data_IF_066482833988
#
_entry.id   IF_066482833988
#
_cell.length_a   1.000
_cell.length_b   1.000
_cell.length_c   1.000
_cell.angle_alpha   90.00
_cell.angle_beta   90.00
_cell.angle_gamma   90.00
#
_symmetry.space_group_name_H-M   'P 1'
#
loop_
_entity.id
_entity.type
_entity.pdbx_description
1 polymer ?
#
# COMPACT_ATOMS: atom_id res chain seq x y z
N UNK A 1 5.64 -44.05 -8.37
CA UNK A 1 6.14 -42.57 -8.69
C UNK A 1 4.96 -41.53 -8.42
N UNK A 2 4.21 -42.08 -9.25
CA UNK A 2 2.39 -41.18 -8.89
C UNK A 2 2.07 -40.37 -7.29
N UNK A 3 1.97 -41.60 -6.66
CA UNK A 3 1.72 -41.64 -4.90
C UNK A 3 3.03 -40.47 -4.03
N UNK A 4 3.76 -41.09 -4.86
CA UNK A 4 5.27 -40.12 -4.22
C UNK A 4 5.63 -38.85 -4.45
N UNK A 5 4.89 -38.92 -5.17
CA UNK A 5 4.96 -36.91 -6.13
C UNK A 5 3.53 -36.32 -5.42
N UNK A 6 2.28 -36.73 -5.06
CA UNK A 6 1.20 -36.38 -4.66
C UNK A 6 1.16 -36.01 -3.12
N UNK A 7 1.98 -37.31 -2.31
CA UNK A 7 2.53 -36.83 -1.01
C UNK A 7 3.41 -35.96 -0.96
N UNK A 8 4.93 -35.74 -1.60
CA UNK A 8 5.98 -34.57 -1.66
C UNK A 8 4.55 -32.98 -1.90
N UNK A 9 3.63 -32.78 -2.99
CA UNK A 9 3.08 -32.06 -3.54
C UNK A 9 1.93 -31.90 -1.63
N UNK A 10 1.09 -32.67 -1.16
CA UNK A 10 0.81 -32.74 -0.12
C UNK A 10 1.68 -32.23 1.03
N UNK A 11 2.22 -32.37 1.60
CA UNK A 11 3.85 -31.45 2.33
C UNK A 11 3.73 -30.34 2.35
N UNK A 12 4.45 -30.17 1.09
CA UNK A 12 4.46 -28.67 0.67
C UNK A 12 3.49 -27.69 0.76
N UNK A 13 2.23 -28.23 0.26
CA UNK A 13 0.90 -27.87 0.83
C UNK A 13 0.65 -27.27 1.87
N UNK A 14 0.95 -27.85 2.65
CA UNK A 14 1.07 -28.08 4.39
C UNK A 14 1.64 -27.64 4.92
N UNK A 15 2.59 -27.06 4.91
CA UNK A 15 3.69 -26.51 5.58
C UNK A 15 3.27 -24.67 4.99
N UNK A 16 2.78 -24.64 3.64
CA UNK A 16 2.48 -23.56 3.39
C UNK A 16 1.36 -22.83 4.36
N UNK A 17 0.28 -23.58 3.84
CA UNK A 17 -1.21 -23.15 4.78
C UNK A 17 -1.36 -23.23 6.45
N UNK A 18 0.00 -24.09 7.04
CA UNK A 18 0.50 -23.60 8.36
C UNK A 18 0.96 -22.10 8.51
N UNK A 19 2.05 -21.87 7.55
CA UNK A 19 2.26 -20.63 7.54
C UNK A 19 1.95 -19.74 7.63
N UNK A 20 0.58 -19.78 6.63
CA UNK A 20 -0.55 -19.03 6.20
C UNK A 20 -1.49 -18.50 8.09
N UNK A 21 -1.51 -19.74 8.62
CA UNK A 21 -2.56 -20.23 9.61
C UNK A 21 -1.82 -19.42 10.56
N UNK A 22 -0.33 -19.44 10.87
CA UNK A 22 0.19 -18.84 11.70
C UNK A 22 -0.17 -17.66 11.90
N UNK A 23 -1.24 -16.45 11.53
CA UNK A 23 -1.37 -15.44 11.82
C UNK A 23 -2.42 -15.74 12.95
N UNK A 24 -3.13 -16.40 12.92
CA UNK A 24 -4.15 -16.63 13.77
C UNK A 24 -3.09 -17.42 15.55
N UNK A 25 -2.18 -17.46 15.64
CA UNK A 25 -1.42 -17.89 16.79
C UNK A 25 -0.08 -16.73 16.96
N UNK A 26 -0.68 -15.51 16.19
CA UNK A 26 0.27 -14.21 16.44
C UNK A 26 0.67 -13.37 15.73
N UNK A 27 1.65 -12.26 15.43
CA UNK A 27 1.66 -11.31 14.44
C UNK A 27 3.06 -11.24 13.88
N UNK A 28 3.90 -12.79 13.99
CA UNK A 28 5.66 -12.75 14.04
C UNK A 28 5.84 -12.62 12.46
N UNK A 29 6.54 -11.15 12.47
CA UNK A 29 7.15 -10.50 11.16
C UNK A 29 8.19 -11.58 10.06
N UNK A 30 7.86 -12.87 10.94
CA UNK A 30 9.09 -13.74 9.77
C UNK A 30 7.76 -14.40 8.77
N UNK A 31 6.81 -14.63 9.14
CA UNK A 31 5.41 -14.47 8.33
C UNK A 31 4.95 -13.17 7.79
N UNK A 32 5.24 -12.16 7.99
CA UNK A 32 4.46 -11.02 7.16
C UNK A 32 4.67 -10.94 5.66
N UNK A 33 5.53 -11.27 5.18
CA UNK A 33 5.31 -11.96 3.38
C UNK A 33 4.17 -12.60 3.27
N UNK A 34 4.59 -13.73 3.83
CA UNK A 34 2.98 -14.72 3.82
C UNK A 34 1.50 -14.40 4.21
N UNK A 35 1.58 -13.25 5.52
CA UNK A 35 -0.02 -13.12 5.30
C UNK A 35 0.26 -11.67 4.17
N UNK A 36 1.01 -11.00 3.52
CA UNK A 36 0.15 -9.88 2.51
C UNK A 36 0.21 -11.10 0.98
N UNK A 37 0.92 -12.13 1.14
CA UNK A 37 0.29 -12.96 -0.28
C UNK A 37 -0.72 -14.05 0.47
N UNK A 38 -1.17 -14.02 1.17
CA UNK A 38 -1.85 -15.28 1.73
C UNK A 38 -2.95 -15.58 0.28
N UNK A 39 -3.72 -14.72 -0.35
CA UNK A 39 -4.32 -15.03 -1.30
C UNK A 39 -4.10 -15.73 -2.71
N UNK A 40 -3.03 -15.34 -2.85
CA UNK A 40 -1.79 -15.75 -3.98
C UNK A 40 -1.64 -17.30 -3.58
N UNK A 41 -0.64 -17.27 -2.35
CA UNK A 41 -0.32 -18.85 -1.72
C UNK A 41 -1.65 -20.03 -1.54
N UNK A 42 -3.20 -18.82 -1.22
CA UNK A 42 -4.06 -19.84 -0.79
C UNK A 42 -4.58 -20.68 -2.74
N UNK A 43 -4.11 -19.74 -3.59
CA UNK A 43 -4.82 -19.96 -5.53
C UNK A 43 -3.44 -21.41 -5.43
N UNK A 44 -2.64 -20.52 -5.01
CA UNK A 44 -0.96 -21.65 -5.56
C UNK A 44 -1.43 -23.19 -5.15
N UNK A 45 -1.72 -23.34 -3.64
CA UNK A 45 -1.89 -24.00 -2.76
C UNK A 45 -3.23 -25.19 -3.52
N UNK A 46 -4.19 -24.23 -3.62
CA UNK A 46 -5.39 -24.98 -3.94
C UNK A 46 -5.33 -26.07 -5.97
N UNK A 47 -4.72 -24.88 -6.50
CA UNK A 47 -4.12 -25.58 -7.79
C UNK A 47 -3.05 -26.87 -7.83
N UNK A 48 -1.89 -26.67 -6.59
CA UNK A 48 -1.35 -27.74 -6.43
C UNK A 48 -1.99 -29.10 -6.00
N UNK A 49 -2.98 -28.56 -4.90
CA UNK A 49 -3.56 -30.15 -4.20
C UNK A 49 -4.49 -30.24 -5.58
N UNK A 50 -4.85 -29.81 -6.28
CA UNK A 50 -5.46 -30.44 -7.41
C UNK A 50 -4.78 -31.26 -8.48
N UNK A 51 -3.71 -30.51 -8.29
CA UNK A 51 -2.93 -31.87 -8.96
C UNK A 51 -2.41 -33.08 -8.55
N UNK A 52 -2.33 -33.16 -6.78
CA UNK A 52 -2.13 -34.40 -6.37
C UNK A 52 -3.36 -35.05 -6.09
N UNK A 53 -4.22 -34.77 -6.20
CA UNK A 53 -5.75 -35.29 -6.41
C UNK A 53 -6.12 -36.35 -7.59
N UNK A 54 -5.09 -35.59 -8.87
CA UNK A 54 -5.02 -35.93 -10.01
C UNK A 54 -4.63 -37.04 -10.22
N UNK A 55 -3.52 -37.31 -9.45
CA UNK A 55 -2.16 -38.26 -9.05
C UNK A 55 -2.44 -39.05 -7.94
N UNK A 56 -3.05 -39.16 -7.56
CA UNK A 56 -3.55 -39.65 -6.12
C UNK A 56 -5.13 -39.43 -5.36
N UNK A 57 -6.26 -39.98 -5.48
CA UNK A 57 -7.27 -39.70 -4.74
C UNK A 57 -6.96 -39.86 -3.30
N UNK A 58 -6.61 -39.10 -2.48
CA UNK A 58 -6.75 -39.06 -0.82
C UNK A 58 -7.63 -38.29 -0.38
N UNK A 59 -8.10 -39.16 0.94
CA UNK A 59 -9.20 -37.80 1.81
C UNK A 59 -8.53 -37.04 2.46
N UNK A 60 -6.82 -36.95 2.45
CA UNK A 60 -5.72 -35.83 2.62
C UNK A 60 -6.23 -34.72 2.39
N UNK A 61 -5.28 -35.12 1.05
CA UNK A 61 -5.65 -33.87 -0.60
C UNK A 61 -7.09 -33.24 -0.71
N UNK A 62 -8.31 -33.92 -0.13
CA UNK A 62 -9.44 -33.34 -0.27
C UNK A 62 -9.27 -32.07 1.09
N UNK A 63 -8.93 -32.63 2.18
CA UNK A 63 -9.07 -31.85 3.16
C UNK A 63 -8.25 -30.32 3.04
N UNK A 64 -6.72 -30.71 2.02
CA UNK A 64 -5.96 -29.53 2.52
C UNK A 64 -6.69 -28.75 0.78
N UNK A 65 -7.23 -28.89 -0.03
CA UNK A 65 -7.91 -28.47 -0.92
C UNK A 65 -9.18 -27.86 -0.42
N UNK A 66 -10.11 -27.97 0.77
CA UNK A 66 -10.84 -27.18 1.10
C UNK A 66 -10.57 -26.32 1.96
N UNK A 67 -9.27 -26.66 2.83
CA UNK A 67 -8.43 -25.65 3.56
C UNK A 67 -7.85 -24.59 3.00
N UNK A 68 -7.00 -24.92 1.56
CA UNK A 68 -6.98 -23.80 0.83
C UNK A 68 -7.68 -22.71 0.45
N UNK A 69 -9.35 -23.07 -0.07
CA UNK A 69 -10.05 -22.24 -0.39
C UNK A 69 -10.87 -21.39 0.49
N UNK A 70 -10.93 -22.17 1.86
CA UNK A 70 -11.42 -21.39 3.22
C UNK A 70 -10.24 -20.22 3.43
N UNK A 71 -9.14 -20.29 3.10
CA UNK A 71 -8.05 -19.12 3.59
C UNK A 71 -7.81 -18.18 2.48
N UNK A 72 -7.91 -19.10 1.22
CA UNK A 72 -8.39 -17.64 -0.04
C UNK A 72 -9.52 -16.87 0.28
N UNK A 73 -10.78 -17.24 0.77
CA UNK A 73 -11.96 -16.68 1.02
C UNK A 73 -11.51 -16.07 2.10
N UNK A 74 -11.10 -16.45 3.22
CA UNK A 74 -10.82 -15.92 4.55
C UNK A 74 -10.07 -14.12 4.56
N UNK A 75 -9.26 -14.01 2.40
CA UNK A 75 -8.60 -13.39 2.43
C UNK A 75 -9.57 -12.22 1.90
N UNK A 76 -10.17 -12.66 0.85
CA UNK A 76 -11.31 -11.66 0.27
C UNK A 76 -12.44 -10.65 1.31
N UNK A 77 -12.71 -12.19 2.33
CA UNK A 77 -13.58 -11.46 3.07
C UNK A 77 -12.84 -10.31 4.23
N UNK A 78 -11.18 -10.46 4.19
CA UNK A 78 -10.69 -9.53 5.09
C UNK A 78 -9.96 -8.16 4.37
N UNK A 79 -10.13 -8.16 3.26
CA UNK A 79 -9.84 -7.24 1.96
C UNK A 79 -11.38 -6.45 2.17
N UNK A 80 -12.63 -6.78 2.01
CA UNK A 80 -13.99 -6.56 2.14
C UNK A 80 -14.06 -5.78 3.63
N UNK A 81 -13.38 -5.76 4.51
CA UNK A 81 -13.64 -5.52 5.65
C UNK A 81 -13.14 -4.19 6.10
N UNK A 82 -12.11 -4.22 4.93
CA UNK A 82 -10.96 -2.60 4.91
C UNK A 82 -11.65 -1.39 4.24
N UNK A 83 -12.87 -2.31 3.11
CA UNK A 83 -13.14 -1.08 2.11
C UNK A 83 -14.32 -0.48 2.86
N UNK A 84 -14.40 1.04 2.17
CA UNK A 84 -14.86 2.07 2.92
C UNK A 84 -16.45 1.90 2.33
N UNK A 85 -17.33 2.40 2.92
CA UNK A 85 -18.65 2.18 2.50
C UNK A 85 -19.72 2.60 1.73
N UNK A 86 -19.97 2.60 0.93
CA UNK A 86 -21.17 2.80 -0.35
C UNK A 86 -21.41 4.47 0.00
N UNK A 87 -21.22 5.17 -1.47
CA UNK A 87 -21.41 6.83 -0.88
C UNK A 87 -21.87 7.02 -2.83
N UNK A 88 -22.49 7.82 -2.76
CA UNK A 88 -22.94 8.73 -4.12
C UNK A 88 -21.80 9.37 -4.69
N UNK A 89 -21.76 8.51 -5.85
CA UNK A 89 -20.37 9.22 -6.08
C UNK A 89 -20.23 10.88 -7.04
N UNK A 90 -21.73 10.91 -7.56
CA UNK A 90 -22.24 11.73 -8.18
C UNK A 90 -21.97 13.47 -7.03
N UNK A 91 -22.74 12.95 -5.37
CA UNK A 91 -22.91 13.91 -4.97
C UNK A 91 -21.84 14.86 -4.50
N UNK A 92 -21.21 15.52 -5.34
CA UNK A 92 -19.76 16.52 -4.29
C UNK A 92 -19.54 17.75 -5.11
N UNK A 93 -18.71 18.31 -5.18
CA UNK A 93 -17.50 19.21 -5.27
C UNK A 93 -16.87 18.46 -6.24
N UNK A 94 -15.36 18.84 -6.92
CA UNK A 94 -14.29 18.29 -7.90
C UNK A 94 -13.79 17.60 -6.87
N UNK A 95 -13.42 16.22 -7.13
CA UNK A 95 -12.32 16.03 -6.39
C UNK A 95 -10.83 16.19 -6.28
N UNK A 96 -10.49 15.80 -5.00
CA UNK A 96 -8.99 15.99 -4.84
C UNK A 96 -7.94 15.33 -5.51
N UNK A 97 -7.41 15.12 -6.24
CA UNK A 97 -6.45 14.22 -6.90
C UNK A 97 -5.10 13.93 -6.19
N UNK A 98 -4.98 13.28 -5.58
CA UNK A 98 -3.45 12.50 -5.31
C UNK A 98 -3.12 11.64 -6.06
N UNK A 99 -1.49 11.88 -6.45
CA UNK A 99 -0.63 10.89 -7.11
C UNK A 99 0.30 10.51 -5.73
N UNK A 100 0.82 9.05 -5.65
CA UNK A 100 1.39 8.72 -4.91
C UNK A 100 2.55 7.65 -5.82
N UNK A 101 3.28 7.27 -5.55
CA UNK A 101 4.43 6.84 -6.59
C UNK A 101 5.86 6.26 -5.87
N UNK A 102 5.98 5.25 -5.82
CA UNK A 102 7.45 4.85 -4.92
C UNK A 102 8.62 4.63 -6.22
N UNK A 103 9.32 5.57 -6.95
CA UNK A 103 9.89 5.63 -8.19
C UNK A 103 11.04 4.94 -8.20
N UNK A 104 11.55 4.09 -7.07
CA UNK A 104 12.70 3.70 -6.89
C UNK A 104 14.05 4.73 -6.61
N UNK A 105 14.50 4.22 -5.93
CA UNK A 105 15.66 4.94 -5.39
C UNK A 105 16.92 5.42 -6.19
N UNK A 106 16.97 4.83 -7.01
CA UNK A 106 18.10 4.69 -8.17
C UNK A 106 17.64 4.68 -9.86
N UNK A 107 16.72 5.33 -10.21
CA UNK A 107 15.97 5.67 -11.14
C UNK A 107 15.87 6.19 -11.99
N UNK A 108 17.37 6.86 -11.69
CA UNK A 108 17.78 8.63 -12.69
C UNK A 108 17.83 8.22 -13.89
N UNK A 109 18.15 7.47 -14.71
CA UNK A 109 17.94 7.17 -16.31
C UNK A 109 16.36 8.16 -16.33
N UNK A 110 15.18 7.34 -15.63
CA UNK A 110 13.61 7.71 -15.79
C UNK A 110 13.33 9.11 -15.39
N UNK A 111 14.11 10.01 -14.49
CA UNK A 111 14.13 11.01 -13.54
C UNK A 111 13.23 12.05 -14.65
N UNK A 112 13.61 12.64 -15.62
CA UNK A 112 12.86 13.32 -16.51
C UNK A 112 11.74 12.70 -17.15
N UNK A 113 11.86 11.44 -17.42
CA UNK A 113 10.08 10.89 -17.95
C UNK A 113 9.02 11.07 -16.50
N UNK A 114 9.48 10.69 -15.93
CA UNK A 114 9.10 10.57 -14.16
C UNK A 114 8.25 12.12 -13.86
N UNK A 115 9.30 12.83 -14.11
CA UNK A 115 9.14 14.27 -14.16
C UNK A 115 7.80 14.86 -14.78
N UNK A 116 8.21 14.92 -15.94
CA UNK A 116 6.86 14.95 -17.44
C UNK A 116 5.98 14.14 -16.68
N UNK A 117 5.93 12.78 -16.50
CA UNK A 117 4.34 12.45 -16.05
C UNK A 117 3.72 12.86 -14.84
N UNK A 118 4.92 13.26 -13.76
CA UNK A 118 3.78 13.94 -12.85
C UNK A 118 3.35 15.76 -13.37
N UNK A 119 3.85 15.94 -13.99
CA UNK A 119 3.52 17.28 -14.47
C UNK A 119 2.41 17.25 -15.43
N UNK A 120 2.62 16.37 -16.48
CA UNK A 120 0.85 16.00 -17.02
C UNK A 120 -0.13 15.11 -16.19
N UNK A 121 -0.06 14.58 -14.91
CA UNK A 121 -0.80 13.52 -14.39
C UNK A 121 -2.30 14.56 -14.27
N UNK A 122 -2.23 15.81 -13.61
CA UNK A 122 -3.11 16.73 -13.26
C UNK A 122 -3.17 16.63 -11.60
N UNK A 123 -2.49 16.22 -10.82
CA UNK A 123 -2.51 15.75 -9.39
C UNK A 123 -2.73 17.39 -8.87
N UNK A 124 -3.26 17.27 -7.93
CA UNK A 124 -2.92 18.25 -6.80
C UNK A 124 -2.21 18.64 -5.58
N UNK A 125 -1.87 16.81 -5.74
CA UNK A 125 -0.67 16.61 -4.52
C UNK A 125 -0.40 15.54 -4.90
N UNK A 126 1.34 15.36 -5.11
CA UNK A 126 1.73 14.43 -5.48
C UNK A 126 2.70 13.42 -4.19
N UNK A 127 2.69 12.45 -3.59
CA UNK A 127 3.38 11.96 -3.20
C UNK A 127 4.19 11.01 -3.53
N UNK A 128 5.88 11.25 -3.70
CA UNK A 128 7.27 10.62 -4.11
C UNK A 128 7.91 9.67 -2.71
N UNK A 129 7.99 8.23 -3.28
CA UNK A 129 9.07 7.87 -2.20
C UNK A 129 10.21 7.58 -3.11
N UNK A 130 11.32 7.27 -2.02
CA UNK A 130 12.17 7.00 -2.82
C UNK A 130 12.69 7.92 -3.96
N UNK A 131 12.46 9.31 -3.42
CA UNK A 131 12.55 10.62 -4.31
C UNK A 131 14.06 10.82 -5.06
N UNK A 132 15.20 10.40 -4.45
CA UNK A 132 16.30 11.02 -4.92
C UNK A 132 16.65 11.49 -6.38
N UNK A 133 16.14 10.26 -7.45
CA UNK A 133 16.39 10.70 -8.69
C UNK A 133 15.98 11.95 -9.09
N UNK A 134 14.71 12.36 -8.34
CA UNK A 134 14.38 13.25 -8.76
C UNK A 134 14.69 14.92 -8.00
N UNK A 135 15.65 14.83 -7.45
CA UNK A 135 16.53 15.75 -7.06
C UNK A 135 16.77 17.15 -7.74
N UNK A 136 17.34 16.72 -9.15
CA UNK A 136 17.86 17.21 -10.27
C UNK A 136 16.60 17.84 -11.29
N UNK A 137 15.43 17.27 -10.84
CA UNK A 137 13.85 18.02 -11.56
C UNK A 137 13.18 18.82 -10.65
N UNK A 138 14.27 19.27 -9.23
CA UNK A 138 12.99 19.85 -8.44
C UNK A 138 12.87 21.83 -8.94
N UNK A 139 12.93 21.77 -9.94
CA UNK A 139 13.45 23.38 -10.61
C UNK A 139 12.19 23.76 -11.49
N UNK A 140 11.96 21.77 -12.33
CA UNK A 140 10.97 22.04 -13.22
C UNK A 140 9.59 21.49 -12.44
N UNK A 141 9.47 20.85 -11.66
CA UNK A 141 8.41 20.66 -10.84
C UNK A 141 7.63 21.75 -9.87
N UNK A 142 8.75 22.35 -9.50
CA UNK A 142 7.85 23.15 -8.71
C UNK A 142 7.61 24.68 -9.76
N UNK A 143 7.25 24.84 -11.24
CA UNK A 143 6.48 25.36 -11.79
C UNK A 143 4.92 25.54 -11.57
N UNK A 144 4.86 23.79 -11.33
CA UNK A 144 3.26 23.46 -10.95
C UNK A 144 2.43 22.95 -9.84
N UNK A 145 3.82 22.91 -8.63
CA UNK A 145 3.87 22.25 -7.54
C UNK A 145 4.37 23.10 -6.12
N UNK A 146 4.31 24.83 -6.68
CA UNK A 146 5.40 25.44 -5.54
C UNK A 146 5.55 25.42 -4.04
N UNK A 147 4.57 24.26 -3.55
CA UNK A 147 4.69 23.80 -2.36
C UNK A 147 5.31 22.57 -2.32
N UNK A 148 6.19 22.23 -1.61
CA UNK A 148 7.25 20.95 -1.11
C UNK A 148 7.79 20.76 0.35
N UNK A 149 7.15 19.79 0.55
CA UNK A 149 8.09 18.77 1.83
C UNK A 149 8.95 17.94 1.43
N UNK A 150 10.12 17.64 2.13
CA UNK A 150 11.05 16.30 1.34
C UNK A 150 12.03 17.13 0.23
N UNK A 151 13.16 16.41 0.45
CA UNK A 151 14.32 16.51 -0.43
C UNK A 151 15.26 17.99 -0.14
N UNK A 152 15.51 18.13 1.52
CA UNK A 152 15.91 19.25 1.73
C UNK A 152 15.38 20.46 1.91
N UNK A 153 13.90 20.38 1.65
CA UNK A 153 12.48 21.40 2.27
C UNK A 153 12.26 20.62 4.00
N UNK A 154 12.34 21.09 5.00
CA UNK A 154 12.37 20.34 6.34
C UNK A 154 12.87 18.85 6.36
N UNK A 155 13.61 18.14 5.81
CA UNK A 155 13.85 17.86 5.33
C UNK A 155 15.83 17.33 5.18
N UNK A 156 16.75 16.46 5.43
CA UNK A 156 18.00 16.25 5.69
C UNK A 156 17.98 15.07 4.25
N UNK A 157 17.08 14.04 3.65
CA UNK A 157 17.17 12.87 3.55
C UNK A 157 16.24 13.59 2.16
N UNK A 158 16.09 12.55 1.09
CA UNK A 158 15.40 12.72 0.01
C UNK A 158 14.28 11.13 -0.85
N UNK A 159 14.11 10.36 0.40
CA UNK A 159 13.70 9.58 0.70
C UNK A 159 11.68 9.58 0.19
N UNK A 160 11.49 10.52 1.46
CA UNK A 160 10.07 11.20 1.16
C UNK A 160 10.32 12.46 0.58
N UNK A 161 9.17 12.78 -0.68
CA UNK A 161 8.90 14.23 -0.72
C UNK A 161 7.57 14.22 -0.94
N UNK A 162 6.90 15.44 -1.04
CA UNK A 162 5.00 15.47 -0.93
C UNK A 162 5.31 16.98 -1.68
N UNK A 163 4.74 16.90 -3.04
CA UNK A 163 4.43 18.16 -3.36
C UNK A 163 3.19 18.63 -3.25
N UNK A 164 2.80 19.93 -4.24
CA UNK A 164 1.66 20.25 -3.90
C UNK A 164 0.91 21.95 -4.93
N UNK A 165 0.19 21.60 -5.46
CA UNK A 165 -0.62 23.06 -5.83
C UNK A 165 -0.81 23.61 -5.06
N UNK A 166 -1.39 23.70 -3.83
CA UNK A 166 -1.89 24.42 -3.17
C UNK A 166 -1.00 24.44 -1.23
N UNK A 167 -1.00 25.78 -0.69
CA UNK A 167 -0.28 25.54 0.66
C UNK A 167 -0.57 24.65 1.20
N UNK A 168 0.59 23.87 1.78
CA UNK A 168 0.67 23.22 3.23
C UNK A 168 1.20 23.49 3.96
N UNK A 169 0.08 23.39 5.08
CA UNK A 169 0.07 23.99 6.30
C UNK A 169 0.36 23.23 7.21
N UNK A 170 0.71 23.35 8.54
CA UNK A 170 1.02 22.53 10.06
C UNK A 170 2.05 21.42 9.66
N UNK A 171 3.02 21.69 8.37
CA UNK A 171 3.95 20.05 8.29
C UNK A 171 4.82 19.83 9.55
N UNK A 172 5.12 18.65 9.49
CA UNK A 172 5.90 18.49 10.29
C UNK A 172 6.63 16.98 10.02
N UNK A 173 7.71 16.41 9.97
CA UNK A 173 8.39 15.16 9.35
C UNK A 173 8.93 14.69 10.43
N UNK A 174 8.44 13.23 10.70
CA UNK A 174 9.24 12.39 12.00
C UNK A 174 9.86 10.94 10.79
N UNK A 175 10.39 10.67 11.78
CA UNK A 175 11.07 9.27 11.82
C UNK A 175 10.43 8.63 12.66
N UNK A 176 9.62 7.25 11.59
CA UNK A 176 9.19 6.34 12.73
C UNK A 176 9.67 5.33 13.58
N UNK A 177 11.18 4.61 13.13
CA UNK A 177 12.16 4.02 13.85
C UNK A 177 13.65 4.64 13.79
N UNK A 178 14.47 4.25 14.55
CA UNK A 178 15.99 4.23 14.03
C UNK A 178 16.97 3.72 12.78
N UNK A 179 16.06 3.06 11.76
CA UNK A 179 16.57 2.47 10.59
C UNK A 179 16.58 3.19 9.72
N UNK A 180 15.38 4.04 9.58
CA UNK A 180 15.39 5.15 8.47
C UNK A 180 14.75 6.31 8.80
N UNK A 181 15.26 7.60 8.80
CA UNK A 181 14.86 9.31 9.15
C UNK A 181 14.05 9.40 8.23
N UNK A 182 12.90 10.37 8.68
CA UNK A 182 11.99 11.08 7.92
C UNK A 182 11.34 10.87 6.76
N UNK A 183 10.38 9.31 7.25
CA UNK A 183 9.84 8.49 6.13
C UNK A 183 8.24 8.73 6.66
N UNK A 184 7.89 9.65 7.30
CA UNK A 184 6.45 10.28 7.73
C UNK A 184 6.42 11.89 7.30
N UNK A 185 5.54 12.16 6.77
CA UNK A 185 5.23 13.69 6.50
C UNK A 185 3.89 13.83 6.63
N UNK A 186 3.93 14.69 7.44
CA UNK A 186 2.54 15.41 8.04
C UNK A 186 1.95 16.55 7.34
N UNK A 187 0.88 16.79 6.81
CA UNK A 187 0.61 18.25 6.31
C UNK A 187 -1.12 18.60 6.15
N UNK A 188 -1.41 19.82 6.54
CA UNK A 188 -2.99 19.70 6.33
C UNK A 188 -3.01 21.03 4.71
N UNK A 189 -4.04 20.54 3.82
CA UNK A 189 -4.04 21.28 3.02
C UNK A 189 -5.71 21.75 3.20
N UNK A 190 -5.91 23.05 2.83
CA UNK A 190 -7.12 23.51 2.35
C UNK A 190 -8.29 23.07 0.97
N UNK A 191 -9.11 22.18 1.02
CA UNK A 191 -10.14 21.90 0.05
C UNK A 191 -11.66 22.10 0.22
N UNK A 192 -12.36 22.67 -0.55
CA UNK A 192 -13.16 23.60 -0.80
C UNK A 192 -13.82 24.14 0.73
N UNK A 193 -12.31 24.53 1.17
CA UNK A 193 -13.55 25.20 2.68
C UNK A 193 -13.33 24.13 3.83
N UNK A 194 -12.50 22.92 3.77
CA UNK A 194 -12.51 21.74 4.53
C UNK A 194 -10.85 21.67 4.92
N UNK A 195 -10.23 21.36 6.18
CA UNK A 195 -9.44 21.02 6.33
C UNK A 195 -9.08 19.99 6.26
N UNK A 196 -8.10 19.00 4.88
CA UNK A 196 -8.15 17.43 5.01
C UNK A 196 -6.37 17.64 5.58
N UNK A 197 -6.60 16.44 6.49
CA UNK A 197 -5.35 16.11 7.14
C UNK A 197 -4.70 15.04 5.95
N UNK A 198 -3.11 14.61 5.21
CA UNK A 198 -2.38 14.08 4.90
C UNK A 198 -1.16 13.65 6.12
N UNK A 199 -0.77 12.47 5.36
CA UNK A 199 0.08 11.83 5.79
C UNK A 199 0.82 11.18 4.69
N UNK A 200 1.50 10.98 4.53
CA UNK A 200 2.51 10.71 3.09
C UNK A 200 3.90 9.63 4.40
N UNK A 201 3.68 8.52 4.01
CA UNK A 201 4.40 7.14 4.62
C UNK A 201 5.54 6.73 3.78
N UNK A 202 6.40 6.44 4.12
CA UNK A 202 6.94 4.83 4.04
C UNK A 202 7.81 4.29 4.73
N UNK A 203 7.01 2.49 5.04
CA UNK A 203 7.60 1.86 6.02
C UNK A 203 8.96 0.79 5.42
N UNK A 204 9.59 0.65 6.03
CA UNK A 204 10.04 -0.92 5.78
C UNK A 204 9.98 -1.78 5.80
N UNK A 205 10.78 -2.77 4.91
CA UNK A 205 10.49 -4.39 4.39
C UNK A 205 9.97 -5.06 5.46
N UNK A 206 8.88 -5.96 5.99
CA UNK A 206 8.85 -6.38 6.68
C UNK A 206 9.58 -8.02 7.02
N UNK A 207 10.54 -8.24 6.39
CA UNK A 207 11.45 -9.14 5.95
C UNK A 207 12.21 -9.99 6.53
N UNK A 208 12.58 -8.81 7.17
CA UNK A 208 14.02 -8.78 7.58
C UNK A 208 13.72 -8.60 9.23
N UNK A 209 13.07 -8.09 10.18
CA UNK A 209 12.67 -8.22 11.65
C UNK A 209 11.59 -7.09 11.61
N UNK A 210 11.05 -7.04 12.98
CA UNK A 210 9.90 -6.32 13.33
C UNK A 210 9.65 -4.63 12.98
N UNK A 211 10.73 -4.23 12.76
CA UNK A 211 10.80 -2.55 12.39
C UNK A 211 9.23 -1.91 11.83
N UNK A 212 8.85 -2.99 10.75
CA UNK A 212 7.95 -2.22 10.36
C UNK A 212 6.68 -1.95 10.93
N UNK A 213 6.83 -2.76 12.06
CA UNK A 213 5.51 -3.11 12.75
C UNK A 213 5.69 -1.79 13.76
N UNK A 214 6.86 -1.53 14.41
CA UNK A 214 7.00 -0.39 15.25
C UNK A 214 6.71 0.78 14.38
N UNK A 215 7.18 0.86 13.27
CA UNK A 215 6.98 2.04 12.37
C UNK A 215 5.64 2.33 12.04
N UNK A 216 4.77 0.98 12.02
CA UNK A 216 3.23 1.33 11.92
C UNK A 216 2.34 1.84 13.06
N UNK A 217 2.97 0.83 14.46
CA UNK A 217 2.27 1.25 15.69
C UNK A 217 3.00 3.18 16.01
N UNK A 218 4.24 3.25 15.89
CA UNK A 218 4.47 4.92 16.14
C UNK A 218 3.87 5.80 14.68
N UNK A 219 3.47 5.40 13.42
CA UNK A 219 2.36 6.22 13.02
C UNK A 219 1.17 6.20 13.40
N UNK A 220 0.35 5.32 13.87
CA UNK A 220 -0.67 4.90 14.09
C UNK A 220 -0.61 5.86 15.54
N UNK A 221 -0.22 6.25 16.54
CA UNK A 221 -0.38 6.74 17.57
C UNK A 221 0.10 8.45 17.12
N UNK A 222 0.60 8.90 16.12
CA UNK A 222 0.28 10.08 15.91
C UNK A 222 -0.96 10.52 15.15
N UNK A 223 -0.84 9.72 14.43
CA UNK A 223 -2.24 9.69 13.36
C UNK A 223 -3.80 9.64 14.39
N UNK A 224 -3.68 9.06 15.71
CA UNK A 224 -4.77 9.17 16.49
C UNK A 224 -4.93 10.21 17.53
N UNK A 225 -3.81 11.28 17.24
CA UNK A 225 -4.23 12.49 18.03
C UNK A 225 -4.99 13.70 16.96
N UNK A 226 -4.86 13.43 15.49
CA UNK A 226 -5.84 14.38 14.24
C UNK A 226 -6.89 13.59 14.46
N UNK A 227 -7.81 14.68 14.74
CA UNK A 227 -9.41 15.08 14.42
C UNK A 227 -9.72 15.26 12.90
N UNK A 228 -10.98 14.91 12.71
CA UNK A 228 -11.78 15.04 11.34
C UNK A 228 -11.24 14.35 9.87
N UNK A 229 -10.91 14.83 8.69
CA UNK A 229 -10.23 14.14 7.45
C UNK A 229 -9.48 14.02 7.52
N UNK A 230 -9.08 12.68 7.06
CA UNK A 230 -7.76 11.81 7.04
C UNK A 230 -7.04 11.67 6.09
N UNK A 231 -6.44 11.94 4.98
CA UNK A 231 -6.17 10.98 3.99
C UNK A 231 -4.45 10.69 4.01
N UNK A 232 -4.18 8.81 3.96
CA UNK A 232 -3.06 8.70 4.13
C UNK A 232 -2.34 7.70 2.68
N UNK A 233 -1.37 7.97 1.89
CA UNK A 233 -0.68 7.80 1.08
C UNK A 233 0.78 7.31 0.91
N UNK A 234 1.24 5.80 0.51
CA UNK A 234 2.53 5.96 0.47
C UNK A 234 2.93 4.36 0.55
N UNK A 235 4.13 3.95 0.57
CA UNK A 235 4.30 2.48 0.07
C UNK A 235 4.54 1.45 1.87
N UNK A 236 3.60 0.89 2.13
CA UNK A 236 3.40 0.05 3.26
C UNK A 236 3.95 -0.82 3.53
N UNK A 237 4.98 -0.94 2.05
CA UNK A 237 5.66 -2.45 1.94
C UNK A 237 5.05 -4.20 2.39
N UNK A 238 3.53 -4.45 2.64
CA UNK A 238 2.51 -5.24 2.87
C UNK A 238 1.37 -4.90 2.24
N UNK A 239 0.89 -5.85 1.91
CA UNK A 239 -1.23 -5.40 1.70
C UNK A 239 -1.66 -5.19 2.58
N UNK A 240 -3.02 -4.48 2.30
CA UNK A 240 -3.79 -4.27 3.51
C UNK A 240 -4.74 -5.39 4.71
N UNK A 241 -3.89 -6.38 3.74
CA UNK A 241 -4.44 -8.07 4.86
C UNK A 241 -3.41 -8.17 5.58
N UNK A 242 -2.40 -7.43 5.67
CA UNK A 242 -1.55 -8.13 6.58
C UNK A 242 -1.85 -7.53 8.25
N UNK A 243 -1.54 -8.77 8.62
CA UNK A 243 -2.12 -8.24 10.43
C UNK A 243 -1.70 -6.92 11.20
N UNK A 244 -0.43 -6.15 10.57
CA UNK A 244 0.04 -5.31 11.78
C UNK A 244 -0.79 -3.92 10.59
N UNK A 245 -0.89 -3.60 9.19
CA UNK A 245 -1.30 -2.85 8.24
C UNK A 245 -2.94 -2.75 9.00
N UNK A 246 -3.65 -4.31 9.19
CA UNK A 246 -5.03 -4.10 9.24
C UNK A 246 -5.07 -3.24 10.46
N UNK A 247 -4.26 -4.26 11.48
CA UNK A 247 -3.97 -3.66 13.06
C UNK A 247 -3.79 -1.43 12.67
N UNK A 248 -3.13 -1.04 12.01
CA UNK A 248 -2.81 0.64 11.92
C UNK A 248 -4.00 1.12 11.37
N UNK A 249 -4.70 0.27 10.41
CA UNK A 249 -6.31 0.96 9.40
C UNK A 249 -7.19 0.76 10.75
N UNK A 250 -7.73 -0.17 11.65
CA UNK A 250 -8.65 0.10 12.36
C UNK A 250 -8.45 0.83 13.69
N UNK A 251 -6.80 1.02 13.90
CA UNK A 251 -6.81 2.21 14.92
C UNK A 251 -7.09 3.48 14.80
N UNK A 252 -6.85 3.31 13.19
CA UNK A 252 -6.75 5.11 12.53
C UNK A 252 -8.32 5.10 12.05
N UNK A 253 -9.58 4.34 11.98
CA UNK A 253 -10.36 4.17 11.55
C UNK A 253 -10.32 4.50 9.75
N UNK A 254 -9.58 4.19 9.50
CA UNK A 254 -9.22 4.16 7.95
C UNK A 254 -9.53 3.39 7.49
N UNK A 255 -10.15 3.51 6.02
CA UNK A 255 -10.39 2.76 4.78
C UNK A 255 -10.03 2.70 3.57
N UNK A 256 -10.22 1.71 2.93
CA UNK A 256 -9.27 1.81 1.27
C UNK A 256 -10.70 1.47 0.56
N UNK A 257 -10.20 2.17 -0.97
CA UNK A 257 -10.78 1.69 -2.13
C UNK A 257 -11.35 -0.04 -2.30
N UNK A 258 -13.13 0.06 -2.98
CA UNK A 258 -13.26 -1.40 -3.01
C UNK A 258 -12.13 -2.37 -3.92
N UNK A 259 -11.59 -1.81 -4.64
CA UNK A 259 -10.22 -2.37 -5.02
C UNK A 259 -9.03 -1.55 -5.41
N UNK A 260 -8.15 -2.70 -4.87
CA UNK A 260 -6.61 -1.90 -4.50
C UNK A 260 -5.82 -2.63 -5.60
N UNK A 261 -5.47 -1.98 -6.69
CA UNK A 261 -4.55 -2.44 -7.49
C UNK A 261 -3.16 -2.36 -7.51
N UNK A 262 -2.63 -4.32 -8.13
CA UNK A 262 -1.21 -4.46 -7.36
C UNK A 262 -0.52 -3.38 -7.87
N UNK A 263 0.54 -3.54 -7.03
CA UNK A 263 1.86 -2.00 -7.47
C UNK A 263 3.41 -2.68 -7.78
N UNK A 264 3.17 -4.18 -6.76
CA UNK A 264 5.03 -4.47 -6.76
C UNK A 264 4.45 -6.17 -6.78
N UNK A 265 5.43 -6.57 -7.37
CA UNK A 265 6.42 -5.66 -8.34
C UNK A 265 5.86 -5.47 -9.91
N UNK A 266 5.79 -4.56 -10.34
CA UNK A 266 5.81 -3.51 -11.67
C UNK A 266 6.06 -4.97 -12.55
N UNK A 267 7.15 -5.63 -12.93
CA UNK A 267 6.95 -7.29 -13.36
C UNK A 267 5.65 -8.03 -13.98
N UNK A 268 5.26 -8.50 -12.49
CA UNK A 268 4.44 -9.16 -12.50
C UNK A 268 2.77 -8.63 -13.00
N UNK A 269 2.93 -7.43 -13.00
CA UNK A 269 1.98 -6.38 -13.52
C UNK A 269 0.25 -6.87 -12.76
N UNK A 270 -0.91 -7.46 -13.50
CA UNK A 270 -2.02 -7.80 -12.68
C UNK A 270 -1.80 -8.96 -11.37
N UNK A 271 -1.07 -9.85 -11.79
CA UNK A 271 -0.39 -10.89 -10.92
C UNK A 271 0.51 -10.58 -9.71
N UNK A 272 0.07 -8.81 -9.37
CA UNK A 272 1.45 -8.67 -8.51
C UNK A 272 0.54 -8.06 -7.07
N UNK A 273 1.15 -7.97 -5.86
CA UNK A 273 0.45 -7.37 -4.38
C UNK A 273 0.26 -5.80 -4.52
N UNK A 274 -0.86 -5.06 -3.91
CA UNK A 274 -0.83 -4.18 -3.38
C UNK A 274 -0.07 -3.48 -2.23
N UNK A 275 1.00 -3.12 -2.40
CA UNK A 275 1.85 -2.50 -1.31
C UNK A 275 1.93 -0.88 -0.78
N UNK A 276 1.79 -0.64 -2.03
CA UNK A 276 1.64 0.96 -1.92
C UNK A 276 -0.43 1.55 -1.80
N UNK A 277 -0.42 2.22 -0.95
CA UNK A 277 -2.16 2.72 -0.71
C UNK A 277 -2.41 3.67 -0.84
N UNK A 278 -3.70 3.93 -0.65
CA UNK A 278 -4.50 5.38 -0.79
C UNK A 278 -5.86 4.44 0.38
N UNK A 279 -5.65 5.55 1.62
CA UNK A 279 -5.90 5.47 3.10
C UNK A 279 -6.96 6.31 3.03
N UNK A 280 -8.26 6.75 3.78
CA UNK A 280 -9.11 7.25 3.72
C UNK A 280 -9.91 7.22 5.41
N UNK A 281 -9.89 8.56 6.02
CA UNK A 281 -11.00 8.89 6.97
C UNK A 281 -12.54 9.47 7.25
N UNK A 282 -13.25 8.76 7.17
CA UNK A 282 -14.96 9.31 6.87
C UNK A 282 -14.70 11.20 7.91
N UNK A 283 -14.79 11.91 6.92
CA UNK A 283 -15.80 12.08 5.84
C UNK A 283 -15.61 11.56 4.45
N UNK A 284 -14.11 11.60 4.42
CA UNK A 284 -13.57 11.23 2.78
C UNK A 284 -13.87 10.00 2.22
N UNK A 285 -13.66 9.75 1.34
CA UNK A 285 -14.26 8.81 -0.06
C UNK A 285 -13.32 8.55 -0.95
N UNK A 286 -12.84 7.34 -1.45
CA UNK A 286 -12.23 7.42 -2.71
C UNK A 286 -13.07 7.39 -4.09
N UNK A 287 -13.33 7.92 -4.56
CA UNK A 287 -13.92 8.08 -5.82
C UNK A 287 -13.10 6.80 -6.76
N UNK A 288 -11.76 7.12 -6.93
CA UNK A 288 -11.27 5.89 -8.01
C UNK A 288 -9.98 6.16 -7.05
N UNK A 289 -9.53 4.82 -7.45
CA UNK A 289 -7.80 4.43 -7.27
C UNK A 289 -7.48 3.58 -8.86
N UNK A 290 -6.39 4.26 -9.39
CA UNK A 290 -6.22 3.55 -10.35
C UNK A 290 -4.86 3.71 -10.65
N UNK A 291 -4.21 2.32 -11.09
CA UNK A 291 -2.87 1.85 -10.95
C UNK A 291 -2.20 2.94 -12.66
N UNK A 292 -1.20 3.85 -12.14
CA UNK A 292 -0.36 4.42 -13.33
C UNK A 292 -0.40 3.52 -14.65
N UNK A 293 -0.54 4.33 -15.42
CA UNK A 293 -0.19 2.74 -16.65
C UNK A 293 1.30 2.52 -17.18
N UNK A 294 1.88 3.28 -16.78
CA UNK A 294 3.37 3.00 -16.66
C UNK A 294 4.41 3.07 -14.95
N UNK A 295 5.28 1.77 -14.83
CA UNK A 295 6.17 2.23 -13.70
C UNK A 295 6.97 2.77 -14.16
N UNK A 296 7.05 3.40 -15.34
CA UNK A 296 8.72 4.35 -15.00
C UNK A 296 10.00 3.90 -14.95
N UNK A 297 10.36 2.82 -15.19
CA UNK A 297 11.70 1.82 -14.51
C UNK A 297 11.40 1.64 -13.25
N UNK A 298 10.54 1.69 -12.50
CA UNK A 298 10.32 1.97 -10.76
C UNK A 298 9.64 0.19 -10.82
N UNK A 299 10.61 -0.80 -9.45
CA UNK A 299 9.67 -1.98 -9.45
C UNK A 299 8.23 -1.61 -9.03
N UNK A 300 7.54 -0.80 -8.46
CA UNK A 300 6.50 -0.07 -8.36
C UNK A 300 5.63 0.14 -9.44
N UNK A 301 4.34 0.40 -9.36
CA UNK A 301 3.66 0.92 -10.28
C UNK A 301 3.07 2.14 -9.12
N UNK A 302 2.90 3.30 -9.65
CA UNK A 302 2.22 4.37 -9.09
C UNK A 302 0.83 4.56 -8.94
N UNK A 303 0.11 4.81 -8.10
CA UNK A 303 -1.71 5.03 -7.89
C UNK A 303 -1.80 6.77 -8.13
N UNK A 304 -2.91 6.69 -8.78
CA UNK A 304 -3.55 7.81 -8.72
C UNK A 304 -5.14 7.34 -8.17
N UNK A 305 -5.12 8.35 -7.51
CA UNK A 305 -6.70 8.45 -6.67
C UNK A 305 -7.59 9.57 -6.33
N UNK A 306 -8.79 9.67 -6.74
CA UNK A 306 -10.03 10.92 -6.73
C UNK A 306 -10.27 10.82 -5.57
N UNK A 307 -10.59 11.69 -4.39
CA UNK A 307 -10.77 12.10 -3.68
C UNK A 307 -12.08 12.81 -3.09
N UNK A 308 -12.94 12.73 -2.36
CA UNK A 308 -14.30 13.46 -2.23
C UNK A 308 -14.60 13.45 -1.05
N UNK A 309 -15.57 14.27 -0.72
CA UNK A 309 -15.78 14.55 0.69
C UNK A 309 -17.19 14.26 0.92
N UNK A 310 -17.69 13.15 1.28
CA UNK A 310 -19.08 12.60 1.34
C UNK A 310 -19.70 13.25 2.13
N UNK A 311 -21.24 13.61 1.92
CA UNK A 311 -22.39 14.66 2.46
C UNK A 311 -22.40 13.86 3.23
#
# INVERSE_FOLDING_TARGET
MRYFLSVAICVIVSLVLLAIAARYLGGAWVFATVHSLQFHLAILCALATLLALLLDRSLYGGLLLAASLALGLHALWMTGEMVQRPFDENAGLPPLRLMSFNVLWDNYENAGAIRDMILASGADVVNVLEAEPLLGELAALSRVYPYRIGCGEMTTTCDLMVLSKTPLSRPSVHSLSSLFEQRMILSDISWHGQTIHMAAIHTTKPYFDDFQTFELTNAARLLQRIEGPLLVAGDFNASSIAPNVRTFLRWNGLRTAPFEPPTWPSWAGWFGVPIDHVYVREPLRIRSLERLPSAMGSNHYGLMAEIVLAR
#
